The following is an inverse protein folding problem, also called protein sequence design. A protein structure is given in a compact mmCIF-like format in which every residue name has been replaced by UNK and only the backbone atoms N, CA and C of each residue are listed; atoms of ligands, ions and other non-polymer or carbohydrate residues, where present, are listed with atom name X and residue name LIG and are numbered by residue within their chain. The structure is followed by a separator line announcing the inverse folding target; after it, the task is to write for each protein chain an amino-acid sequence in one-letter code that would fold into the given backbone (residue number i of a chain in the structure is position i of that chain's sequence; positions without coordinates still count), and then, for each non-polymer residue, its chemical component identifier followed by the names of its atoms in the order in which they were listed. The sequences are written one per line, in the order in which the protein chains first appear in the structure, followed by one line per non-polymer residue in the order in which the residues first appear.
data_IF_835493914735
#
_entry.id   IF_835493914735
#
_cell.length_a   1.000
_cell.length_b   1.000
_cell.length_c   1.000
_cell.angle_alpha   90.00
_cell.angle_beta   90.00
_cell.angle_gamma   90.00
#
_symmetry.space_group_name_H-M   'P 1'
#
loop_
_entity.id
_entity.type
_entity.pdbx_description
1 polymer ?
#
# COMPACT_ATOMS: atom_id res chain seq x y z
N UNK A 1 21.68 22.86 -5.41
CA UNK A 1 21.30 22.63 -6.85
C UNK A 1 20.59 21.58 -7.39
N UNK A 2 20.00 21.50 -8.23
CA UNK A 2 18.46 20.51 -7.93
C UNK A 2 19.26 19.00 -8.95
N UNK A 3 18.85 17.88 -7.91
CA UNK A 3 19.38 16.40 -8.87
C UNK A 3 17.61 16.00 -9.13
N UNK A 4 17.56 17.14 -10.66
CA UNK A 4 16.09 16.56 -11.00
C UNK A 4 15.73 14.92 -10.96
N UNK A 5 14.87 14.95 -9.93
CA UNK A 5 13.65 13.37 -10.62
C UNK A 5 13.42 14.10 -11.86
N UNK A 6 13.75 13.78 -12.94
CA UNK A 6 12.62 13.85 -14.13
C UNK A 6 11.53 12.60 -13.88
N UNK A 7 10.30 13.12 -13.10
CA UNK A 7 9.08 12.70 -12.91
C UNK A 7 8.80 11.96 -14.32
N UNK A 8 8.83 11.05 -14.55
CA UNK A 8 8.38 10.63 -16.13
C UNK A 8 6.94 10.58 -16.33
N UNK A 9 6.76 11.31 -17.22
CA UNK A 9 5.76 12.16 -17.10
C UNK A 9 4.62 10.94 -18.29
N UNK A 10 5.29 9.76 -18.18
CA UNK A 10 4.40 9.09 -19.48
C UNK A 10 3.61 7.65 -19.21
N UNK A 11 3.23 7.93 -18.24
CA UNK A 11 2.28 6.63 -18.26
C UNK A 11 1.10 7.74 -16.70
N UNK A 12 -0.55 7.73 -17.87
CA UNK A 12 -1.82 8.72 -17.20
C UNK A 12 -1.75 7.16 -16.14
N UNK A 13 -2.23 7.89 -14.75
CA UNK A 13 -2.52 6.93 -14.21
C UNK A 13 -4.30 7.93 -13.42
N UNK A 14 -5.20 6.62 -13.64
CA UNK A 14 -6.39 7.39 -13.40
C UNK A 14 -6.82 6.89 -11.83
N UNK A 15 -7.08 7.55 -10.99
CA UNK A 15 -7.93 7.57 -9.74
C UNK A 15 -9.13 8.15 -9.52
N UNK A 16 -9.79 6.61 -8.93
CA UNK A 16 -10.99 6.52 -8.85
C UNK A 16 -11.63 6.37 -6.72
N UNK A 17 -11.45 7.03 -6.13
CA UNK A 17 -10.66 7.08 -4.57
C UNK A 17 -12.53 6.83 -4.04
N UNK A 18 -12.87 5.96 -3.57
CA UNK A 18 -13.94 6.02 -2.55
C UNK A 18 -15.14 5.89 -3.32
N UNK A 19 -15.25 4.50 -4.57
CA UNK A 19 -15.81 4.64 -5.85
C UNK A 19 -17.33 4.77 -4.96
N UNK A 20 -17.63 3.42 -4.25
CA UNK A 20 -19.02 2.77 -3.54
C UNK A 20 -19.45 3.97 -2.64
N UNK A 21 -18.66 4.92 -2.10
CA UNK A 21 -19.35 6.09 -1.38
C UNK A 21 -20.20 7.32 -2.00
N UNK A 22 -19.84 7.46 -3.44
CA UNK A 22 -20.86 8.17 -4.23
C UNK A 22 -22.15 7.73 -4.18
N UNK A 23 -22.42 6.54 -3.93
CA UNK A 23 -23.16 5.45 -4.69
C UNK A 23 -23.93 4.97 -3.21
N UNK A 24 -23.63 4.93 -2.29
CA UNK A 24 -24.42 4.45 -0.94
C UNK A 24 -25.44 5.10 -0.31
N UNK A 25 -26.13 6.32 -1.24
CA UNK A 25 -27.18 6.99 -0.89
C UNK A 25 -27.17 7.20 0.43
N UNK A 26 -26.10 8.30 1.28
CA UNK A 26 -26.31 8.48 2.79
C UNK A 26 -27.22 9.51 2.87
N UNK A 27 -27.51 10.59 1.63
CA UNK A 27 -28.34 11.49 1.80
C UNK A 27 -29.78 11.71 1.18
N UNK A 28 -29.98 10.47 1.06
CA UNK A 28 -30.91 10.02 0.05
C UNK A 28 -31.72 10.62 -1.24
N UNK A 29 -30.24 11.12 -2.10
CA UNK A 29 -30.50 11.56 -3.02
C UNK A 29 -30.80 10.74 -4.27
N UNK A 30 -30.68 9.12 -4.22
CA UNK A 30 -30.89 8.21 -4.97
C UNK A 30 -31.72 7.19 -4.52
N UNK A 31 -32.78 6.84 -5.73
CA UNK A 31 -33.21 6.20 -6.10
C UNK A 31 -32.73 4.50 -5.71
N UNK A 32 -32.93 3.38 -4.41
CA UNK A 32 -32.41 2.31 -4.42
C UNK A 32 -31.94 1.76 -5.58
N UNK A 33 -32.82 1.82 -7.38
CA UNK A 33 -32.22 1.52 -8.30
C UNK A 33 -31.23 2.04 -8.60
N UNK A 34 -30.98 3.35 -8.67
CA UNK A 34 -29.88 4.03 -9.06
C UNK A 34 -28.67 3.60 -8.46
N UNK A 35 -28.77 3.75 -6.94
CA UNK A 35 -27.67 3.35 -5.98
C UNK A 35 -27.47 1.90 -6.37
N UNK A 36 -27.94 0.88 -6.44
CA UNK A 36 -27.49 -0.10 -6.68
C UNK A 36 -26.60 -0.48 -8.92
N UNK A 37 -27.52 0.26 -9.56
CA UNK A 37 -27.43 0.33 -10.95
C UNK A 37 -26.26 1.34 -11.39
N UNK A 38 -25.80 2.36 -10.33
CA UNK A 38 -24.66 3.65 -10.33
C UNK A 38 -23.46 3.32 -10.83
N UNK A 39 -23.04 2.15 -9.38
CA UNK A 39 -21.84 1.77 -8.95
C UNK A 39 -21.22 0.83 -10.32
N UNK A 40 -21.87 -0.33 -10.81
CA UNK A 40 -21.78 -1.18 -11.46
C UNK A 40 -21.55 -0.51 -13.09
N UNK A 41 -22.63 0.57 -13.50
CA UNK A 41 -21.99 2.03 -14.64
C UNK A 41 -20.64 2.59 -14.58
N UNK A 42 -20.42 3.06 -13.51
CA UNK A 42 -19.14 3.66 -13.04
C UNK A 42 -17.59 2.71 -13.38
N UNK A 43 -17.65 1.66 -12.36
CA UNK A 43 -16.91 0.66 -12.56
C UNK A 43 -16.81 -0.05 -14.51
N UNK A 44 -17.68 -0.23 -15.19
CA UNK A 44 -17.84 -0.67 -16.20
C UNK A 44 -17.44 0.58 -17.18
N UNK A 45 -17.48 1.78 -16.88
CA UNK A 45 -16.69 2.95 -17.42
C UNK A 45 -15.54 2.81 -17.77
N UNK A 46 -14.93 2.77 -16.32
CA UNK A 46 -13.73 3.04 -15.63
C UNK A 46 -12.96 1.44 -16.12
N UNK A 47 -13.16 0.37 -16.34
CA UNK A 47 -13.00 -0.38 -17.07
C UNK A 47 -12.63 -0.64 -18.74
N UNK A 48 -13.79 0.41 -19.32
CA UNK A 48 -13.73 1.27 -20.55
C UNK A 48 -12.62 2.02 -20.90
N UNK A 49 -12.36 2.86 -19.66
CA UNK A 49 -11.46 3.92 -20.01
C UNK A 49 -10.14 3.41 -20.07
N UNK A 50 -9.55 2.05 -18.93
CA UNK A 50 -8.70 1.49 -19.18
C UNK A 50 -8.09 0.42 -20.05
N UNK A 51 -8.85 0.47 -20.60
CA UNK A 51 -8.56 -0.70 -21.87
C UNK A 51 -8.72 0.06 -23.33
N UNK A 52 -9.42 1.14 -23.01
CA UNK A 52 -9.22 1.88 -24.43
C UNK A 52 -7.88 2.89 -24.46
N UNK A 53 -7.30 3.59 -23.69
CA UNK A 53 -6.46 4.36 -23.53
C UNK A 53 -5.11 3.64 -23.03
N UNK A 54 -5.10 1.99 -22.34
CA UNK A 54 -4.27 1.32 -22.27
C UNK A 54 -3.45 1.54 -20.89
N UNK A 55 -3.83 2.63 -20.03
CA UNK A 55 -3.48 3.15 -18.85
C UNK A 55 -4.35 2.65 -17.52
N UNK A 56 -3.57 2.29 -16.84
CA UNK A 56 -3.85 2.05 -15.05
C UNK A 56 -5.01 2.38 -14.81
N UNK A 57 -5.57 1.86 -13.72
CA UNK A 57 -6.69 2.49 -13.04
C UNK A 57 -7.16 1.76 -11.97
N UNK A 58 -7.04 3.08 -10.60
CA UNK A 58 -7.14 2.37 -8.96
C UNK A 58 -8.26 3.32 -8.50
N UNK A 59 -9.28 2.21 -8.05
CA UNK A 59 -10.21 2.16 -7.34
C UNK A 59 -9.93 1.79 -5.77
N UNK A 60 -10.44 2.69 -4.55
CA UNK A 60 -10.24 2.47 -3.93
C UNK A 60 -12.06 2.13 -3.27
N UNK A 61 -12.51 1.38 -2.30
CA UNK A 61 -13.93 1.29 -2.12
C UNK A 61 -13.68 1.71 -0.52
N UNK A 62 -15.04 2.26 0.13
CA UNK A 62 -14.86 2.40 1.57
C UNK A 62 -15.02 1.39 2.60
N UNK A 63 -15.71 0.35 2.10
CA UNK A 63 -16.01 -1.11 2.89
C UNK A 63 -16.12 -1.98 2.09
N UNK A 64 -15.18 -3.63 2.90
CA UNK A 64 -15.82 -4.24 2.34
C UNK A 64 -17.10 -4.97 1.89
N UNK A 65 -18.09 -4.81 1.69
CA UNK A 65 -19.83 -5.59 1.64
C UNK A 65 -20.20 -6.04 0.14
N UNK A 66 -21.37 -6.59 0.05
CA UNK A 66 -22.16 -6.85 -0.84
C UNK A 66 -22.05 -6.01 -2.12
N UNK A 67 -22.59 -4.57 -1.32
CA UNK A 67 -22.88 -3.54 -2.24
C UNK A 67 -21.47 -3.23 -3.02
N UNK A 68 -20.54 -2.93 -2.27
CA UNK A 68 -18.79 -2.87 -3.24
C UNK A 68 -18.16 -4.27 -4.04
N UNK A 69 -18.93 -4.88 -4.12
CA UNK A 69 -18.69 -6.27 -4.46
C UNK A 69 -18.30 -6.38 -6.11
N UNK A 70 -18.99 -5.64 -7.00
CA UNK A 70 -18.63 -5.22 -8.40
C UNK A 70 -17.65 -5.10 -8.16
N UNK A 71 -16.57 -3.97 -7.65
CA UNK A 71 -15.07 -3.33 -7.33
C UNK A 71 -14.68 -4.62 -7.28
N UNK A 72 -14.27 -4.89 -6.48
CA UNK A 72 -13.61 -6.38 -6.42
C UNK A 72 -13.41 -7.29 -7.68
N UNK A 73 -15.15 -7.74 -8.13
CA UNK A 73 -15.07 -8.85 -9.63
C UNK A 73 -14.54 -8.00 -10.34
N UNK A 74 -14.51 -6.75 -10.63
CA UNK A 74 -14.08 -6.53 -11.88
C UNK A 74 -12.79 -6.18 -11.84
N UNK A 75 -11.71 -5.87 -11.07
CA UNK A 75 -10.21 -5.66 -10.54
C UNK A 75 -9.44 -6.33 -11.28
N UNK A 76 -8.77 -6.71 -11.94
CA UNK A 76 -7.17 -7.54 -12.34
C UNK A 76 -6.49 -7.68 -10.69
N UNK A 77 -6.87 -7.26 -10.28
CA UNK A 77 -5.46 -7.34 -8.72
C UNK A 77 -6.25 -6.55 -7.84
N UNK A 78 -6.34 -6.77 -6.29
CA UNK A 78 -6.89 -6.55 -5.30
C UNK A 78 -5.35 -5.93 -4.18
N UNK A 79 -5.60 -5.31 -3.88
CA UNK A 79 -4.23 -4.75 -2.60
C UNK A 79 -5.48 -4.40 -1.38
N UNK A 80 -5.52 -5.25 -0.41
CA UNK A 80 -5.70 -4.96 0.72
C UNK A 80 -4.91 -4.20 1.83
N UNK A 81 -5.92 -3.06 2.41
CA UNK A 81 -4.90 -2.55 3.60
C UNK A 81 -5.72 -3.09 4.60
N UNK A 82 -4.70 -2.73 5.92
CA UNK A 82 -4.75 -3.44 7.23
C UNK A 82 -4.15 -2.14 7.92
N UNK A 83 -5.29 -1.52 8.59
CA UNK A 83 -4.51 -0.60 9.98
C UNK A 83 -4.03 -1.85 10.58
N UNK A 84 -2.35 -0.73 11.04
CA UNK A 84 -1.87 -1.62 12.24
C UNK A 84 -1.47 -0.37 13.19
N UNK A 85 -0.96 -1.09 14.60
CA UNK A 85 -0.07 -0.08 15.25
C UNK A 85 1.21 0.72 14.55
N UNK A 86 1.22 0.25 13.63
CA UNK A 86 2.85 0.77 13.28
C UNK A 86 2.03 1.69 11.67
N UNK A 87 1.03 1.53 11.42
CA UNK A 87 0.41 2.37 10.37
C UNK A 87 -0.55 1.55 9.13
N UNK A 88 -0.76 1.68 8.17
CA UNK A 88 -1.26 0.90 7.34
C UNK A 88 -0.23 0.10 6.37
N UNK A 89 -0.37 -0.84 6.50
CA UNK A 89 0.05 -1.92 5.62
C UNK A 89 -1.31 -2.77 4.49
N UNK A 90 0.02 -2.51 3.28
CA UNK A 90 -0.83 -3.12 1.61
C UNK A 90 -0.35 -4.54 1.64
N UNK A 91 -0.98 -5.34 1.35
CA UNK A 91 -0.64 -6.38 1.10
C UNK A 91 -1.55 -7.21 -0.30
N UNK A 92 -0.53 -7.73 -1.21
CA UNK A 92 -1.55 -8.22 -2.61
C UNK A 92 -1.14 -9.60 -2.67
N UNK A 93 -1.02 -10.28 -3.71
CA UNK A 93 -0.52 -11.73 -3.98
C UNK A 93 1.32 -11.80 -4.17
N UNK A 94 1.60 -10.75 -4.72
CA UNK A 94 2.74 -10.53 -4.98
C UNK A 94 3.90 -9.58 -4.20
N UNK A 95 3.20 -8.61 -3.40
CA UNK A 95 4.04 -8.10 -2.53
C UNK A 95 3.41 -7.38 -1.61
N UNK A 96 4.08 -6.99 -0.27
CA UNK A 96 3.82 -7.07 1.31
C UNK A 96 4.49 -5.49 1.39
N UNK A 97 3.77 -4.38 1.95
CA UNK A 97 4.34 -3.00 2.35
C UNK A 97 3.93 -2.37 3.39
N UNK A 98 4.83 -1.61 4.64
CA UNK A 98 4.11 -0.94 5.70
C UNK A 98 4.65 0.41 5.36
N UNK A 99 3.36 1.28 5.67
CA UNK A 99 3.52 2.40 5.50
C UNK A 99 3.83 3.11 6.93
N UNK A 100 4.47 4.18 7.17
CA UNK A 100 4.39 4.77 8.38
C UNK A 100 4.30 5.76 8.26
N UNK A 101 3.37 6.71 9.72
CA UNK A 101 2.80 7.93 9.42
C UNK A 101 3.81 9.06 9.98
N UNK A 102 3.86 10.09 9.34
CA UNK A 102 5.56 10.85 9.74
C UNK A 102 4.47 12.65 9.44
N UNK A 103 4.40 12.89 10.83
CA UNK A 103 4.02 14.63 10.44
C UNK A 103 2.65 14.70 9.46
N UNK A 104 2.88 15.28 8.44
CA UNK A 104 1.48 15.02 7.87
C UNK A 104 1.63 14.26 6.35
N UNK A 105 2.61 13.27 6.60
CA UNK A 105 2.47 12.24 5.85
C UNK A 105 2.66 10.82 6.11
N UNK A 106 2.99 9.92 5.00
CA UNK A 106 3.08 9.01 4.96
C UNK A 106 4.56 7.96 4.65
N UNK A 107 5.56 7.52 4.70
CA UNK A 107 6.68 7.04 4.33
C UNK A 107 6.73 5.26 4.34
N UNK A 108 7.14 5.10 3.26
CA UNK A 108 7.54 3.59 2.88
C UNK A 108 8.77 3.54 2.96
N UNK A 109 9.58 2.92 4.04
CA UNK A 109 10.81 2.34 4.26
C UNK A 109 11.20 0.76 3.18
N UNK A 110 12.21 1.64 1.98
CA UNK A 110 12.77 0.35 1.51
C UNK A 110 13.82 -0.19 1.79
N UNK A 111 14.25 -1.20 1.35
CA UNK A 111 15.83 -1.48 1.46
C UNK A 111 16.87 -0.73 1.20
N UNK A 112 16.48 0.24 0.16
CA UNK A 112 17.65 1.29 0.00
C UNK A 112 17.58 2.02 1.05
N UNK A 113 16.67 2.52 1.52
CA UNK A 113 16.10 3.40 2.78
C UNK A 113 16.86 2.71 3.88
N UNK A 114 17.44 1.56 4.30
CA UNK A 114 17.63 0.72 5.19
C UNK A 114 19.04 0.17 4.98
N UNK A 115 19.57 0.55 3.60
CA UNK A 115 21.19 0.53 3.55
C UNK A 115 21.77 1.81 4.33
N UNK A 116 20.63 3.30 3.36
CA UNK A 116 21.13 4.62 3.95
C UNK A 116 21.13 4.98 5.46
N UNK A 117 20.33 4.41 6.27
CA UNK A 117 20.02 4.15 7.66
C UNK A 117 21.28 3.64 8.30
N UNK A 118 21.36 2.57 8.02
CA UNK A 118 22.94 1.57 8.30
C UNK A 118 24.32 2.12 8.34
N UNK A 119 24.24 2.88 6.62
CA UNK A 119 25.41 3.87 6.84
C UNK A 119 25.45 5.27 7.72
N UNK A 120 24.18 5.65 7.44
CA UNK A 120 24.55 7.20 8.35
C UNK A 120 24.68 6.58 10.08
N UNK A 121 23.89 5.29 10.69
CA UNK A 121 24.82 4.73 11.70
C UNK A 121 25.63 4.22 11.66
N UNK A 122 26.56 3.54 10.64
CA UNK A 122 28.09 2.53 10.96
C UNK A 122 29.02 3.80 11.89
N UNK A 123 29.17 5.00 12.22
CA UNK A 123 29.80 5.58 13.02
C UNK A 123 29.63 5.43 14.78
N UNK A 124 28.37 5.06 14.71
CA UNK A 124 27.85 5.31 16.27
C UNK A 124 28.19 3.42 16.40
N UNK A 125 28.25 2.57 15.85
CA UNK A 125 28.31 0.67 16.08
C UNK A 125 29.66 0.35 15.58
N UNK A 126 30.63 1.58 15.60
CA UNK A 126 32.10 0.79 15.36
C UNK A 126 32.06 -0.31 16.73
N UNK A 127 31.81 -1.16 17.06
CA UNK A 127 32.21 -2.42 17.95
C UNK A 127 33.88 -2.64 17.71
N UNK A 128 34.20 -2.25 18.50
CA UNK A 128 35.75 -2.73 18.73
C UNK A 128 35.84 -3.89 18.79
N UNK A 129 35.97 -4.63 17.86
CA UNK A 129 36.22 -6.25 17.69
C UNK A 129 37.49 -6.76 19.05
N UNK A 130 38.08 -6.18 19.76
CA UNK A 130 39.44 -6.10 20.61
C UNK A 130 38.56 -6.16 22.10
N UNK A 131 38.68 -7.60 22.38
CA UNK A 131 38.38 -8.18 23.94
C UNK A 131 36.81 -8.67 24.26
N UNK A 132 36.60 -10.19 23.69
CA UNK A 132 35.93 -10.80 25.01
C UNK A 132 36.66 -12.11 24.03
N UNK A 133 37.92 -12.95 24.23
CA UNK A 133 38.03 -14.69 24.45
C UNK A 133 37.30 -15.22 25.46
N UNK A 134 35.97 -15.70 24.80
CA UNK A 134 34.83 -16.12 25.62
C UNK A 134 35.30 -17.74 25.61
N UNK A 135 35.95 -17.99 26.67
CA UNK A 135 36.21 -19.27 27.26
C UNK A 135 35.47 -20.09 27.19
N UNK A 136 34.98 -21.06 26.58
CA UNK A 136 34.02 -21.91 26.31
C UNK A 136 34.27 -23.17 27.19
N UNK A 137 33.68 -22.91 28.34
CA UNK A 137 33.72 -24.03 29.34
C UNK A 137 32.64 -25.62 28.84
N UNK A 138 32.50 -26.35 27.89
CA UNK A 138 32.09 -27.37 27.83
C UNK A 138 32.27 -27.88 29.38
N UNK A 139 30.45 -28.03 29.88
CA UNK A 139 29.89 -28.86 30.40
C UNK A 139 29.99 -29.93 30.24
N UNK A 140 30.30 -31.53 30.20
CA UNK A 140 29.56 -32.98 30.08
C UNK A 140 28.90 -33.09 31.16
N UNK A 141 27.23 -32.95 31.03
CA UNK A 141 26.37 -33.66 31.88
C UNK A 141 26.55 -35.08 31.88
N UNK A 142 26.67 -35.88 32.65
CA UNK A 142 26.57 -37.25 32.91
C UNK A 142 25.39 -37.78 33.70
N UNK A 143 24.79 -39.18 32.37
CA UNK A 143 23.70 -39.51 33.09
C UNK A 143 23.89 -40.46 34.02
#
# INVERSE_FOLDING_TARGET
LADGVTADTESPLVVAPALDGLYRNPDGNLSTKQASTLPVRAVAKLAGVARRNDVPVVLTRTRDDEFSAPIATAADAVIEVTDTQYGPRFTSDEFETLVYPVGNGMVQTTLAFWERVLEARQPVHAVSLDDSEATTGVAYGTN
#
